data_IF_659616284532
#
_entry.id   IF_659616284532
#
_cell.length_a   1.000
_cell.length_b   1.000
_cell.length_c   1.000
_cell.angle_alpha   90.00
_cell.angle_beta   90.00
_cell.angle_gamma   90.00
#
_symmetry.space_group_name_H-M   'P 1'
#
loop_
_entity.id
_entity.type
_entity.pdbx_description
1 polymer ?
#
# COMPACT_ATOMS: atom_id res chain seq x y z
N UNK A 1 34.40 1.95 -43.53
CA UNK A 1 34.50 2.79 -43.17
C UNK A 1 32.74 3.62 -43.23
N UNK A 2 32.04 3.53 -42.71
CA UNK A 2 31.80 4.27 -41.31
C UNK A 2 31.00 3.26 -40.73
N UNK A 3 30.70 2.66 -39.74
CA UNK A 3 30.44 2.02 -38.27
C UNK A 3 29.04 2.62 -37.88
N UNK A 4 28.02 2.22 -37.58
CA UNK A 4 26.91 2.67 -35.97
C UNK A 4 25.84 2.23 -36.33
N UNK A 5 25.50 1.30 -35.57
CA UNK A 5 24.47 0.99 -34.46
C UNK A 5 23.02 2.04 -33.85
N UNK A 6 22.11 1.60 -33.98
CA UNK A 6 20.76 1.86 -32.46
C UNK A 6 20.58 2.70 -32.18
N UNK A 7 19.05 2.73 -32.66
CA UNK A 7 18.26 3.65 -31.87
C UNK A 7 17.12 2.78 -30.59
N UNK A 8 18.22 2.64 -29.61
CA UNK A 8 17.44 2.01 -28.56
C UNK A 8 16.50 3.28 -27.53
N UNK A 9 14.91 2.31 -27.61
CA UNK A 9 13.88 2.77 -26.88
C UNK A 9 14.54 3.84 -25.75
N UNK A 10 13.80 5.32 -25.68
CA UNK A 10 13.42 5.99 -24.65
C UNK A 10 12.45 5.98 -23.77
N UNK A 11 12.23 5.23 -22.62
CA UNK A 11 11.21 5.31 -21.39
C UNK A 11 11.20 6.63 -21.06
N UNK A 12 9.93 7.03 -21.36
CA UNK A 12 9.36 8.55 -21.48
C UNK A 12 9.08 8.09 -19.29
N UNK A 13 9.68 9.29 -18.61
CA UNK A 13 9.37 9.47 -16.82
C UNK A 13 8.18 10.23 -16.68
N UNK A 14 7.14 9.44 -15.81
CA UNK A 14 5.83 10.22 -15.23
C UNK A 14 6.26 11.92 -14.83
N UNK A 15 5.26 12.48 -15.27
CA UNK A 15 5.50 13.94 -14.62
C UNK A 15 5.90 14.48 -13.98
N UNK A 16 6.29 13.61 -12.53
CA UNK A 16 6.70 14.24 -10.81
C UNK A 16 8.17 13.44 -10.72
N UNK A 17 8.99 13.73 -11.37
CA UNK A 17 10.67 13.09 -10.73
C UNK A 17 11.18 14.27 -10.40
N UNK A 18 11.84 14.01 -8.77
CA UNK A 18 12.18 14.79 -8.43
C UNK A 18 13.66 13.96 -7.03
N UNK A 19 14.75 14.58 -7.41
CA UNK A 19 16.27 13.84 -7.45
C UNK A 19 16.33 13.91 -5.77
N UNK A 20 17.20 12.59 -5.35
CA UNK A 20 18.32 12.99 -4.43
C UNK A 20 18.18 11.49 -3.65
N UNK A 21 18.49 10.48 -4.23
CA UNK A 21 18.82 9.30 -3.19
C UNK A 21 20.35 9.35 -2.84
N UNK A 22 20.20 9.59 -1.53
CA UNK A 22 21.48 9.39 -0.09
C UNK A 22 21.42 8.81 0.83
N UNK A 23 22.02 7.77 1.29
CA UNK A 23 22.32 7.80 2.93
C UNK A 23 21.21 7.07 3.76
N UNK A 24 21.56 5.80 3.82
CA UNK A 24 21.80 5.02 5.07
C UNK A 24 21.75 3.97 5.38
N UNK A 25 22.96 3.00 5.33
CA UNK A 25 23.27 1.79 4.91
C UNK A 25 23.18 1.21 6.83
N UNK A 26 22.39 1.13 7.64
CA UNK A 26 23.09 0.46 8.98
C UNK A 26 21.60 0.79 9.79
N UNK A 27 20.68 -0.34 9.80
CA UNK A 27 19.91 -1.41 10.68
C UNK A 27 19.53 -2.35 11.17
N UNK A 28 20.31 -3.02 12.18
CA UNK A 28 19.44 -4.09 12.58
C UNK A 28 18.49 -4.08 13.46
N UNK A 29 17.41 -5.11 13.69
CA UNK A 29 16.38 -5.30 14.08
C UNK A 29 16.66 -6.43 14.99
N UNK A 30 16.35 -6.39 16.52
CA UNK A 30 16.69 -7.84 17.37
C UNK A 30 14.88 -7.85 18.27
N UNK A 31 14.34 -9.36 17.29
CA UNK A 31 13.74 -9.94 17.74
C UNK A 31 14.25 -11.17 17.91
N UNK A 32 13.87 -12.22 18.43
CA UNK A 32 14.70 -13.75 18.74
C UNK A 32 12.88 -14.51 19.31
N UNK A 33 12.05 -14.79 18.27
CA UNK A 33 11.09 -15.65 18.45
C UNK A 33 11.14 -17.03 19.37
N UNK A 34 10.66 -16.82 20.66
CA UNK A 34 10.13 -17.81 21.61
C UNK A 34 8.61 -18.54 21.51
N UNK A 35 8.51 -19.85 20.36
CA UNK A 35 7.08 -20.09 20.12
C UNK A 35 6.40 -20.31 21.49
N UNK A 36 5.05 -20.77 21.39
CA UNK A 36 4.16 -21.95 21.35
C UNK A 36 3.16 -21.53 20.92
N UNK A 37 2.18 -22.48 20.05
CA UNK A 37 0.89 -23.12 19.77
C UNK A 37 -0.77 -21.90 19.72
N UNK A 38 -0.39 -22.16 18.41
CA UNK A 38 -2.01 -22.94 17.84
C UNK A 38 -3.81 -22.00 17.85
N UNK A 39 -3.78 -21.50 16.81
CA UNK A 39 -5.27 -21.53 16.62
C UNK A 39 -5.66 -21.65 15.23
N UNK A 40 -6.56 -22.72 15.20
CA UNK A 40 -7.19 -22.82 13.97
C UNK A 40 -8.52 -22.39 13.54
N UNK A 41 -8.31 -21.35 12.01
CA UNK A 41 -9.33 -21.14 11.46
C UNK A 41 -9.02 -20.77 9.94
N UNK A 42 -9.00 -21.69 9.61
CA UNK A 42 -8.84 -21.41 7.76
C UNK A 42 -10.73 -21.06 7.26
N UNK A 43 -10.57 -19.79 6.25
CA UNK A 43 -11.51 -19.29 5.56
C UNK A 43 -10.58 -18.62 4.57
N UNK A 44 -11.06 -18.65 3.14
CA UNK A 44 -10.40 -18.27 2.04
C UNK A 44 -9.46 -18.51 1.43
N UNK A 45 -9.27 -18.55 0.17
CA UNK A 45 -8.09 -19.26 -0.62
C UNK A 45 -6.99 -17.78 -0.84
N UNK A 46 -5.40 -18.31 -0.24
CA UNK A 46 -4.86 -17.09 -0.80
C UNK A 46 -4.01 -17.26 -1.66
N UNK A 47 -4.72 -17.06 -3.22
CA UNK A 47 -3.98 -17.33 -4.44
C UNK A 47 -3.74 -16.01 -5.02
N UNK A 48 -2.49 -15.80 -4.18
CA UNK A 48 -1.25 -14.46 -4.47
C UNK A 48 -0.38 -13.90 -3.47
N UNK A 49 -0.24 -14.37 -2.30
CA UNK A 49 0.53 -14.15 -1.58
C UNK A 49 1.66 -14.92 -1.38
N UNK A 50 1.81 -15.48 -1.92
CA UNK A 50 3.30 -16.13 -2.05
C UNK A 50 4.86 -15.78 -2.12
N UNK A 51 5.19 -15.48 -1.10
CA UNK A 51 6.58 -15.04 -0.81
C UNK A 51 6.97 -12.92 -1.40
N UNK A 52 5.95 -12.59 -0.27
CA UNK A 52 6.68 -11.37 -0.37
C UNK A 52 7.65 -11.43 0.91
N UNK A 53 8.94 -11.32 0.24
CA UNK A 53 10.30 -11.16 1.09
C UNK A 53 10.25 -10.63 2.49
N UNK A 54 10.42 -10.35 3.62
CA UNK A 54 10.49 -9.36 4.86
C UNK A 54 8.92 -9.34 5.58
N UNK A 55 8.02 -10.18 5.14
CA UNK A 55 6.42 -10.30 6.07
C UNK A 55 6.61 -11.65 6.56
N UNK A 56 6.56 -11.64 7.91
CA UNK A 56 6.79 -12.48 8.85
C UNK A 56 5.12 -13.80 8.76
N UNK A 57 4.18 -13.24 8.72
CA UNK A 57 2.79 -13.75 8.21
C UNK A 57 2.05 -12.77 7.13
N UNK A 58 2.13 -12.88 6.08
CA UNK A 58 1.52 -12.61 4.84
C UNK A 58 -0.14 -12.81 5.03
N UNK A 59 -0.43 -13.54 5.54
CA UNK A 59 -2.15 -14.06 5.68
C UNK A 59 -2.65 -13.52 6.39
N UNK A 60 -2.07 -12.33 7.65
CA UNK A 60 -2.68 -11.84 8.15
C UNK A 60 -3.19 -10.50 7.63
N UNK A 61 -2.57 -10.23 6.55
CA UNK A 61 -3.11 -8.80 5.45
C UNK A 61 -4.32 -9.14 4.85
N UNK A 62 -4.92 -8.16 4.93
CA UNK A 62 -5.93 -8.27 4.26
C UNK A 62 -6.41 -7.09 3.13
N UNK A 63 -7.13 -8.27 1.85
CA UNK A 63 -7.39 -7.79 0.57
C UNK A 63 -6.29 -7.82 -0.53
N UNK A 64 -6.63 -7.19 -1.62
CA UNK A 64 -4.62 -7.02 -2.69
C UNK A 64 -4.46 -5.95 -2.17
N UNK A 65 -2.79 -6.09 -2.57
CA UNK A 65 -1.72 -4.91 -2.50
C UNK A 65 -2.39 -3.82 -3.80
N UNK A 66 -1.71 -2.67 -3.33
CA UNK A 66 -2.14 -2.12 -4.31
C UNK A 66 -0.51 -1.64 -5.03
N UNK A 67 -0.25 -1.50 -6.51
CA UNK A 67 1.00 -1.23 -7.07
C UNK A 67 1.56 0.13 -6.56
N UNK A 68 2.62 0.37 -5.87
CA UNK A 68 3.37 1.38 -5.41
C UNK A 68 4.30 1.76 -6.67
N UNK A 69 4.40 3.25 -6.68
CA UNK A 69 5.30 4.22 -8.06
C UNK A 69 6.85 3.79 -7.38
N UNK A 70 7.34 3.64 -6.44
CA UNK A 70 8.14 3.66 -5.39
C UNK A 70 8.26 2.79 -4.59
N UNK A 71 9.52 2.95 -3.56
CA UNK A 71 8.66 1.77 -2.05
C UNK A 71 7.15 1.60 -1.71
N UNK A 72 6.93 0.99 -1.40
CA UNK A 72 5.53 0.96 -0.56
C UNK A 72 5.72 1.08 0.44
N UNK A 73 4.65 0.71 1.45
CA UNK A 73 4.84 0.63 3.04
C UNK A 73 5.48 0.19 3.93
N UNK A 74 6.38 -1.23 2.72
CA UNK A 74 7.23 -1.78 3.47
C UNK A 74 8.11 -2.09 2.42
N UNK A 75 9.54 -1.51 3.68
CA UNK A 75 10.83 -1.27 2.83
C UNK A 75 11.43 -2.44 1.55
N UNK A 76 11.41 -2.33 0.56
CA UNK A 76 11.81 -3.35 -0.33
C UNK A 76 11.13 -4.29 -1.20
N UNK A 77 9.76 -3.47 -1.06
CA UNK A 77 8.25 -3.49 -1.77
C UNK A 77 7.62 -2.70 -2.47
N UNK A 78 7.64 -2.54 -3.43
CA UNK A 78 7.03 -2.06 -4.58
C UNK A 78 5.52 -2.02 -4.82
N UNK A 79 5.07 -2.28 -3.45
CA UNK A 79 3.35 -2.55 -2.83
C UNK A 79 2.97 -1.68 -1.85
N UNK A 80 2.32 -1.14 -1.68
CA UNK A 80 1.07 -0.48 -0.57
C UNK A 80 0.27 -1.93 -0.13
N UNK A 81 0.38 -2.15 0.95
CA UNK A 81 -0.34 -3.45 1.71
C UNK A 81 -1.36 -2.54 2.62
N UNK A 82 -2.28 -3.46 2.65
CA UNK A 82 -3.36 -2.67 3.99
C UNK A 82 -3.07 -3.45 5.41
N UNK A 83 -2.76 -2.74 6.41
CA UNK A 83 -2.73 -2.93 7.92
C UNK A 83 -3.15 -4.27 8.36
N UNK A 84 -2.51 -4.83 9.39
CA UNK A 84 -2.71 -6.18 10.00
C UNK A 84 -3.86 -5.90 11.19
N UNK A 85 -4.85 -6.36 11.46
CA UNK A 85 -5.72 -6.43 12.95
C UNK A 85 -5.19 -5.89 14.05
N UNK A 86 -3.71 -6.18 13.95
CA UNK A 86 -2.55 -6.35 15.09
C UNK A 86 -2.15 -5.12 15.15
N UNK A 87 -1.24 -4.62 13.84
CA UNK A 87 -1.01 -3.32 13.20
C UNK A 87 -1.88 -2.17 14.15
N UNK A 88 -3.37 -2.44 13.57
CA UNK A 88 -4.04 -1.49 13.81
C UNK A 88 -4.34 -1.52 14.88
N UNK A 89 -4.77 -2.68 15.82
CA UNK A 89 -5.26 -2.10 17.46
C UNK A 89 -3.76 -1.33 18.08
N UNK A 90 -2.95 -2.17 17.90
CA UNK A 90 -1.47 -1.49 18.64
C UNK A 90 -1.38 0.05 18.24
N UNK A 91 -1.51 0.60 16.82
CA UNK A 91 -1.56 1.90 16.31
C UNK A 91 -2.74 2.49 17.12
N UNK A 92 -4.32 2.12 17.53
CA UNK A 92 -5.03 2.74 17.92
C UNK A 92 -4.61 2.83 19.51
N UNK A 93 -3.82 1.67 20.28
CA UNK A 93 -3.50 1.89 21.77
C UNK A 93 -2.66 3.11 21.77
N UNK A 94 -1.63 3.24 20.94
CA UNK A 94 -0.84 4.39 21.17
C UNK A 94 -1.00 5.95 21.21
N UNK A 95 -2.23 5.66 20.32
CA UNK A 95 -3.39 6.81 20.06
C UNK A 95 -4.04 7.41 21.60
N UNK A 96 -4.46 6.22 22.21
CA UNK A 96 -5.24 5.97 23.57
C UNK A 96 -6.72 5.86 22.96
N UNK A 97 -6.76 5.37 21.99
CA UNK A 97 -8.39 4.90 22.08
C UNK A 97 -8.67 3.49 22.19
N UNK A 98 -9.29 3.49 22.96
CA UNK A 98 -9.56 2.06 23.81
C UNK A 98 -10.26 1.42 22.04
N UNK A 99 -10.27 0.34 22.22
CA UNK A 99 -10.75 -0.71 21.15
C UNK A 99 -10.59 -1.70 21.36
N UNK A 100 -11.33 -2.91 21.27
CA UNK A 100 -11.49 -4.48 21.93
C UNK A 100 -10.55 -5.25 20.25
N UNK A 101 -9.84 -6.37 20.84
CA UNK A 101 -8.77 -7.08 19.96
C UNK A 101 -10.29 -7.32 18.02
N UNK A 102 -11.07 -8.07 18.58
CA UNK A 102 -11.96 -8.52 18.14
C UNK A 102 -12.45 -7.22 16.85
N UNK A 103 -12.42 -5.62 17.18
CA UNK A 103 -12.87 -4.58 16.58
C UNK A 103 -11.99 -3.95 15.44
N UNK A 104 -10.49 -4.22 15.95
CA UNK A 104 -9.45 -4.23 15.44
C UNK A 104 -9.65 -4.94 14.12
N UNK A 105 -10.09 -6.45 14.02
CA UNK A 105 -10.06 -7.51 12.53
C UNK A 105 -11.72 -6.07 11.65
N UNK A 106 -11.89 -6.53 12.18
CA UNK A 106 -13.75 -5.31 11.29
C UNK A 106 -13.08 -4.36 10.82
N UNK A 107 -12.30 -3.54 11.45
CA UNK A 107 -11.65 -2.49 11.07
C UNK A 107 -11.03 -2.65 9.99
N UNK A 108 -10.25 -3.29 10.29
CA UNK A 108 -9.10 -4.52 9.10
C UNK A 108 -9.48 -4.86 7.62
N UNK A 109 -11.13 -5.26 8.21
CA UNK A 109 -11.61 -5.70 7.34
C UNK A 109 -12.36 -4.64 6.23
N UNK A 110 -12.72 -3.43 6.75
CA UNK A 110 -13.50 -2.29 6.02
C UNK A 110 -11.95 -1.55 5.27
N UNK A 111 -10.89 -1.66 5.80
CA UNK A 111 -10.09 -0.73 5.19
C UNK A 111 -10.06 -1.53 3.88
N UNK A 112 -9.67 -3.25 3.95
CA UNK A 112 -8.97 -3.59 2.87
C UNK A 112 -10.33 -3.66 1.56
N UNK A 113 -11.50 -3.63 1.96
CA UNK A 113 -12.76 -3.50 1.13
C UNK A 113 -12.85 -2.37 0.32
N UNK A 114 -12.79 -0.99 1.75
CA UNK A 114 -12.47 0.51 0.55
C UNK A 114 -11.29 0.57 -0.01
N UNK A 115 -10.19 0.08 0.32
CA UNK A 115 -8.76 0.37 -0.60
C UNK A 115 -9.32 -0.69 -1.96
N UNK A 116 -9.47 -1.64 -1.84
CA UNK A 116 -9.69 -2.62 -3.47
C UNK A 116 -10.53 -1.41 -4.28
N UNK A 117 -12.05 -1.28 -3.46
CA UNK A 117 -12.69 -1.01 -4.03
C UNK A 117 -12.39 0.88 -4.52
N UNK A 118 -12.13 1.35 -4.08
CA UNK A 118 -11.23 2.78 -4.29
C UNK A 118 -10.21 2.61 -5.30
N UNK A 119 -9.49 1.27 -5.37
CA UNK A 119 -8.39 0.93 -6.29
C UNK A 119 -9.02 0.43 -7.95
N UNK A 120 -9.90 0.21 -7.29
CA UNK A 120 -10.97 -0.47 -9.15
C UNK A 120 -11.37 0.75 -9.81
N UNK A 121 -12.17 1.41 -9.08
CA UNK A 121 -12.64 2.58 -9.19
C UNK A 121 -11.20 3.71 -10.41
N UNK A 122 -10.18 3.75 -9.35
CA UNK A 122 -9.50 5.02 -10.05
C UNK A 122 -8.73 3.65 -11.49
N UNK A 123 -9.03 2.87 -11.58
CA UNK A 123 -8.27 1.47 -12.42
C UNK A 123 -9.24 1.74 -13.99
N UNK A 124 -10.51 1.92 -13.29
CA UNK A 124 -11.63 2.21 -14.31
C UNK A 124 -11.44 3.56 -15.09
N UNK A 125 -11.40 5.23 -14.11
CA UNK A 125 -10.78 6.14 -14.39
C UNK A 125 -9.68 6.05 -15.16
N UNK A 126 -8.20 5.55 -14.96
CA UNK A 126 -7.07 5.60 -15.72
C UNK A 126 -7.52 4.69 -16.72
N UNK A 127 -8.28 4.01 -17.21
CA UNK A 127 -8.25 2.98 -18.41
C UNK A 127 -8.83 4.23 -19.02
N UNK A 128 -9.49 5.16 -18.84
CA UNK A 128 -10.04 6.32 -20.43
C UNK A 128 -8.56 6.94 -20.50
N UNK A 129 -7.43 7.15 -19.87
CA UNK A 129 -6.34 7.64 -20.16
C UNK A 129 -4.76 6.52 -20.35
N UNK A 130 -5.65 5.01 -21.15
CA UNK A 130 -4.88 4.44 -21.15
C UNK A 130 -3.61 4.32 -22.05
N UNK A 131 -3.80 5.64 -23.31
CA UNK A 131 -2.19 6.01 -23.91
C UNK A 131 -1.03 6.61 -23.14
N UNK A 132 -1.41 7.13 -22.21
CA UNK A 132 -0.31 7.95 -21.45
C UNK A 132 0.14 7.13 -20.10
N UNK A 133 -0.56 6.20 -19.75
CA UNK A 133 -0.17 5.11 -18.91
C UNK A 133 -0.90 4.23 -18.84
N UNK A 134 0.12 3.38 -19.01
CA UNK A 134 -0.50 1.56 -19.60
C UNK A 134 -0.66 0.78 -17.86
N UNK A 135 0.09 1.24 -17.11
CA UNK A 135 0.46 0.76 -15.56
C UNK A 135 0.05 1.48 -14.83
N UNK A 136 -0.89 2.41 -14.12
CA UNK A 136 -1.07 2.96 -12.97
C UNK A 136 -0.41 2.36 -12.11
N UNK A 137 0.26 3.40 -10.87
CA UNK A 137 1.02 3.38 -9.83
C UNK A 137 0.58 4.24 -8.72
N UNK A 138 0.35 3.83 -7.69
CA UNK A 138 0.47 4.53 -6.10
C UNK A 138 1.54 5.11 -5.68
N UNK A 139 1.13 6.52 -5.99
CA UNK A 139 2.41 7.46 -6.23
C UNK A 139 2.39 7.98 -4.28
N UNK A 140 1.29 8.20 -3.88
CA UNK A 140 1.19 8.73 -2.19
C UNK A 140 -0.20 8.87 -2.07
N UNK A 141 -0.29 8.70 -0.79
CA UNK A 141 -2.01 9.15 -0.29
C UNK A 141 -2.02 11.07 0.01
N UNK A 142 -2.70 11.74 -0.79
CA UNK A 142 -3.05 12.94 -0.44
C UNK A 142 -4.71 13.27 0.93
N UNK A 143 -3.75 13.48 1.93
CA UNK A 143 -4.85 13.75 3.23
C UNK A 143 -5.37 14.94 3.11
N UNK A 144 -6.32 14.88 2.03
CA UNK A 144 -7.18 16.56 2.15
C UNK A 144 -8.29 16.36 3.26
N UNK A 145 -7.60 16.14 4.54
CA UNK A 145 -9.27 16.11 5.39
C UNK A 145 -9.17 16.98 6.52
N UNK A 146 -8.87 18.44 5.84
CA UNK A 146 -8.94 19.79 6.48
C UNK A 146 -9.44 20.43 5.03
N UNK A 147 -9.56 20.28 4.17
CA UNK A 147 -9.49 21.05 2.62
C UNK A 147 -11.10 20.72 2.32
N UNK A 148 -12.00 22.00 2.99
CA UNK A 148 -13.64 21.71 2.97
C UNK A 148 -13.68 22.24 1.18
N UNK A 149 -14.53 21.11 0.79
CA UNK A 149 -15.11 21.21 -0.78
C UNK A 149 -16.14 22.85 -0.12
N UNK A 150 -15.91 23.42 -1.91
CA UNK A 150 -17.16 23.96 -2.09
C UNK A 150 -18.63 24.02 -1.76
N UNK A 151 -18.97 22.69 -2.23
CA UNK A 151 -20.17 22.33 -1.59
C UNK A 151 -20.27 22.27 -0.07
N UNK A 152 -18.88 21.77 0.38
CA UNK A 152 -19.43 21.46 1.99
C UNK A 152 -19.24 23.10 2.69
N UNK A 153 -19.00 24.35 2.25
CA UNK A 153 -18.99 25.67 2.53
C UNK A 153 -20.47 25.90 2.27
N UNK A 154 -21.03 25.66 1.34
CA UNK A 154 -22.39 26.35 0.89
C UNK A 154 -23.51 25.53 1.41
N UNK A 155 -23.40 24.20 2.10
CA UNK A 155 -24.26 23.48 3.33
C UNK A 155 -24.18 23.53 4.49
N UNK A 156 -23.53 24.67 4.78
CA UNK A 156 -22.94 25.32 6.10
C UNK A 156 -23.81 26.32 6.60
N UNK A 157 -24.97 26.96 5.85
CA UNK A 157 -25.10 28.32 6.23
C UNK A 157 -27.08 27.72 6.06
#
# INVERSE_FOLDING_TARGET
>A
MIDTTQTIGQEVPCPYSNKSAELFSNAKCPVVPTGDDLSTHSIVSPTSLQNIDGIENPHEILGNPVPATKDGNVPGLSWWLNPTPLQLFHALRRKRKEVEEHEAYAVAYIHAVVVENTWNEILKYEKLHEKECEAPTLERFEGKYGDTTIKTHINNF
#
